data_IF_821799255620
#
_entry.id   IF_821799255620
#
_cell.length_a   1.000
_cell.length_b   1.000
_cell.length_c   1.000
_cell.angle_alpha   90.00
_cell.angle_beta   90.00
_cell.angle_gamma   90.00
#
_symmetry.space_group_name_H-M   'P 1'
#
loop_
_entity.id
_entity.type
_entity.pdbx_description
1 polymer ?
#
# COMPACT_ATOMS: atom_id res chain seq x y z
N UNK A 1 1.08 17.86 -14.70
CA UNK A 1 0.16 17.46 -13.66
C UNK A 1 -1.18 17.60 -13.43
N UNK A 2 -1.99 16.80 -13.28
CA UNK A 2 -3.41 15.99 -13.98
C UNK A 2 -2.79 14.71 -14.64
N UNK A 3 -1.74 14.39 -15.15
CA UNK A 3 -1.47 13.30 -15.50
C UNK A 3 -2.14 11.82 -15.01
N UNK A 4 -2.67 10.88 -15.60
CA UNK A 4 -2.83 9.31 -14.87
C UNK A 4 -1.63 9.36 -14.59
N UNK A 5 -1.81 7.91 -13.60
CA UNK A 5 -0.25 7.26 -13.52
C UNK A 5 -1.16 6.16 -12.44
N UNK A 6 -0.28 5.09 -12.87
CA UNK A 6 -0.46 3.51 -12.36
C UNK A 6 0.06 3.53 -11.19
N UNK A 7 -0.31 2.78 -9.78
CA UNK A 7 1.05 2.34 -9.24
C UNK A 7 0.21 1.04 -8.61
N UNK A 8 1.33 0.46 -8.46
CA UNK A 8 1.39 -1.06 -7.87
C UNK A 8 2.30 -1.05 -6.75
N UNK A 9 1.35 -1.05 -5.32
CA UNK A 9 2.34 -0.43 -4.16
C UNK A 9 2.32 -1.84 -4.13
N UNK A 10 2.22 -3.33 -4.39
CA UNK A 10 2.28 -5.04 -3.94
C UNK A 10 4.24 -5.37 -4.50
N UNK A 11 4.25 -4.71 -5.51
CA UNK A 11 5.66 -4.67 -6.51
C UNK A 11 6.32 -4.21 -6.52
N UNK A 12 6.14 -2.20 -5.68
CA UNK A 12 7.01 -1.30 -5.79
C UNK A 12 6.93 -0.44 -7.00
N UNK A 13 6.02 -0.36 -7.89
CA UNK A 13 6.08 0.27 -9.17
C UNK A 13 5.06 1.42 -9.85
N UNK A 14 5.45 2.46 -9.81
CA UNK A 14 4.95 3.35 -10.73
C UNK A 14 4.85 3.58 -12.21
N UNK A 15 3.67 3.14 -13.22
CA UNK A 15 3.77 3.38 -14.32
C UNK A 15 3.21 5.07 -14.97
N UNK A 16 4.13 5.68 -16.10
CA UNK A 16 3.00 7.02 -16.00
C UNK A 16 3.77 7.06 -17.89
N UNK A 17 2.78 6.66 -18.50
CA UNK A 17 3.43 6.52 -20.27
C UNK A 17 4.12 5.18 -20.22
N UNK A 18 4.82 5.51 -21.41
CA UNK A 18 5.97 4.37 -21.33
C UNK A 18 7.19 4.13 -20.50
N UNK A 19 6.52 4.77 -19.01
CA UNK A 19 7.88 4.87 -17.91
C UNK A 19 7.45 4.20 -16.93
N UNK A 20 8.33 3.17 -16.45
CA UNK A 20 8.18 2.43 -15.32
C UNK A 20 9.43 3.21 -13.94
N UNK A 21 8.81 3.61 -12.85
CA UNK A 21 9.68 3.90 -11.71
C UNK A 21 9.66 3.27 -10.86
N UNK A 22 10.21 2.30 -10.12
CA UNK A 22 10.97 1.55 -9.03
C UNK A 22 10.77 2.89 -7.58
N UNK A 23 10.20 2.17 -6.50
CA UNK A 23 10.40 2.06 -5.07
C UNK A 23 10.00 1.45 -4.25
N UNK A 24 11.33 1.50 -3.24
CA UNK A 24 10.59 0.34 -2.22
C UNK A 24 9.82 -0.64 -2.16
N UNK A 25 9.16 -1.67 -1.70
CA UNK A 25 8.58 -2.54 -1.28
C UNK A 25 7.83 -1.93 0.02
N UNK A 26 6.59 -1.86 0.45
CA UNK A 26 6.06 -1.69 1.53
C UNK A 26 6.60 -3.21 1.98
N UNK A 27 6.61 -2.95 4.24
CA UNK A 27 6.40 -4.81 4.45
C UNK A 27 5.28 -4.72 4.89
N UNK A 28 4.80 -6.31 4.44
CA UNK A 28 3.82 -7.32 4.65
C UNK A 28 3.31 -6.41 5.79
N UNK A 29 3.10 -5.78 7.03
CA UNK A 29 2.83 -5.32 7.99
C UNK A 29 2.34 -4.13 8.08
N UNK A 30 3.24 -3.21 6.85
CA UNK A 30 2.62 -1.76 6.49
C UNK A 30 1.37 -2.26 5.42
N UNK A 31 1.67 -2.89 4.51
CA UNK A 31 0.56 -3.69 3.90
C UNK A 31 -0.95 -3.74 4.70
N UNK A 32 -1.03 -4.68 5.50
CA UNK A 32 -2.01 -4.99 6.19
C UNK A 32 -2.52 -3.82 7.23
N UNK A 33 -1.72 -2.96 7.34
CA UNK A 33 -2.02 -1.88 8.35
C UNK A 33 -3.19 -0.36 6.99
N UNK A 34 -2.90 -0.85 6.08
CA UNK A 34 -3.07 -0.09 4.59
C UNK A 34 -4.49 -0.38 4.07
N UNK A 35 -4.37 -1.86 4.21
CA UNK A 35 -5.65 -2.70 3.89
C UNK A 35 -7.08 -2.55 5.00
N UNK A 36 -6.68 -2.39 6.22
CA UNK A 36 -7.76 -1.99 6.94
C UNK A 36 -8.06 -0.53 7.20
N UNK A 37 -7.21 0.16 6.74
CA UNK A 37 -7.81 1.84 6.70
C UNK A 37 -7.24 2.44 7.27
N UNK A 38 -5.67 2.00 8.07
CA UNK A 38 -4.82 2.39 8.57
C UNK A 38 -4.68 1.72 10.15
N UNK A 39 -3.74 2.16 11.22
CA UNK A 39 -2.92 2.36 12.49
C UNK A 39 -4.42 1.52 13.06
N UNK A 40 -5.41 2.81 13.49
CA UNK A 40 -6.79 2.24 14.38
C UNK A 40 -7.01 1.43 14.56
N UNK A 41 -7.44 0.86 12.94
CA UNK A 41 -8.08 -0.11 12.42
C UNK A 41 -7.70 -1.72 12.67
N UNK A 42 -6.43 -1.32 12.62
CA UNK A 42 -5.38 -2.65 12.51
C UNK A 42 -5.23 -2.93 13.64
N UNK A 43 -5.30 -1.99 14.63
CA UNK A 43 -5.08 -2.25 16.30
C UNK A 43 -6.24 -2.78 17.05
N UNK A 44 -7.69 -2.40 16.30
CA UNK A 44 -8.70 -2.78 16.80
C UNK A 44 -8.82 -4.43 16.42
N UNK A 45 -8.18 -4.87 15.22
CA UNK A 45 -8.45 -6.12 14.66
C UNK A 45 -7.34 -7.23 15.35
N UNK A 46 -6.27 -6.13 16.08
CA UNK A 46 -5.43 -7.23 16.45
C UNK A 46 -5.58 -7.51 18.14
N UNK A 47 -6.23 -6.82 18.57
CA UNK A 47 -6.93 -6.44 19.96
C UNK A 47 -7.99 -7.57 19.90
N UNK A 48 -8.96 -7.36 19.09
CA UNK A 48 -10.33 -8.51 19.32
C UNK A 48 -9.88 -10.02 18.77
N UNK A 49 -8.84 -10.12 18.30
CA UNK A 49 -7.95 -11.70 18.03
C UNK A 49 -8.95 -11.92 16.44
N UNK A 50 -8.64 -10.83 15.62
CA UNK A 50 -9.47 -10.79 14.19
C UNK A 50 -8.54 -10.71 12.83
N UNK A 51 -7.07 -11.34 13.69
CA UNK A 51 -5.81 -11.13 12.23
C UNK A 51 -5.65 -12.91 12.79
#
# INVERSE_FOLDING_TARGET
>A
EGDEIQIDLAIGEIRHRDRAYLFPKFPDSLRELLELGGLAEYLKAYCSGGL
#
